data_IF_130936014304
#
_entry.id   IF_130936014304
#
_cell.length_a   1.000
_cell.length_b   1.000
_cell.length_c   1.000
_cell.angle_alpha   90.00
_cell.angle_beta   90.00
_cell.angle_gamma   90.00
#
_symmetry.space_group_name_H-M   'P 1'
#
loop_
_entity.id
_entity.type
_entity.pdbx_description
1 polymer ?
#
# COMPACT_ATOMS: atom_id res chain seq x y z
N UNK A 1 -16.28 -25.59 6.82
CA UNK A 1 -16.37 -24.97 6.02
C UNK A 1 -17.60 -24.27 6.32
N UNK A 2 -18.18 -22.79 6.08
CA UNK A 2 -19.11 -21.81 6.55
C UNK A 2 -19.10 -21.21 5.26
N UNK A 3 -20.70 -21.04 4.75
CA UNK A 3 -20.43 -20.12 3.94
C UNK A 3 -21.55 -19.00 4.27
N UNK A 4 -21.37 -17.68 3.88
CA UNK A 4 -21.92 -16.11 4.54
C UNK A 4 -22.59 -15.48 3.00
N UNK A 5 -23.54 -15.43 3.23
CA UNK A 5 -24.11 -14.30 2.59
C UNK A 5 -23.83 -12.55 3.08
N UNK A 6 -22.78 -11.73 2.45
CA UNK A 6 -22.41 -10.50 3.41
C UNK A 6 -23.10 -9.17 2.09
N UNK A 7 -23.46 -8.75 2.96
CA UNK A 7 -24.16 -7.36 1.92
C UNK A 7 -22.79 -6.23 2.79
N UNK A 8 -22.20 -6.14 1.30
CA UNK A 8 -21.39 -4.91 1.26
C UNK A 8 -22.20 -3.38 1.14
N UNK A 9 -21.85 -2.80 2.35
CA UNK A 9 -22.32 -1.21 2.23
C UNK A 9 -21.74 -0.09 1.40
N UNK A 10 -20.45 -1.02 0.57
CA UNK A 10 -19.94 0.43 -0.13
C UNK A 10 -20.49 0.22 -1.84
N UNK A 11 -20.93 -1.00 -2.17
CA UNK A 11 -21.03 -0.83 -3.45
C UNK A 11 -22.48 -1.56 -3.23
N UNK A 12 -22.97 -1.56 -2.34
CA UNK A 12 -25.17 -2.05 -2.58
C UNK A 12 -24.98 -3.48 -2.62
N UNK A 13 -24.07 -4.32 -2.61
CA UNK A 13 -24.14 -5.65 -3.26
C UNK A 13 -24.17 -6.47 -2.12
N UNK A 14 -24.53 -7.76 -2.93
CA UNK A 14 -24.44 -8.98 -1.66
C UNK A 14 -23.29 -9.69 -2.33
N UNK A 15 -22.00 -10.18 -1.27
CA UNK A 15 -21.32 -11.15 -2.05
C UNK A 15 -21.25 -12.30 -1.02
N UNK A 16 -21.27 -13.64 -1.59
CA UNK A 16 -20.71 -14.71 -1.38
C UNK A 16 -19.10 -14.88 -0.14
N UNK A 17 -19.10 -15.07 0.74
CA UNK A 17 -17.51 -15.18 1.39
C UNK A 17 -17.73 -16.78 2.08
N UNK A 18 -16.78 -17.55 1.74
CA UNK A 18 -16.26 -18.50 2.72
C UNK A 18 -15.23 -18.76 3.40
N UNK A 19 -15.15 -18.99 4.73
CA UNK A 19 -14.51 -19.21 5.49
C UNK A 19 -13.97 -20.72 5.50
N UNK A 20 -12.80 -21.24 4.94
CA UNK A 20 -11.99 -22.38 4.92
C UNK A 20 -10.96 -22.50 5.86
N UNK A 21 -11.49 -23.55 7.31
CA UNK A 21 -10.50 -23.87 8.49
C UNK A 21 -9.99 -25.17 7.85
N UNK A 22 -8.51 -24.95 7.71
CA UNK A 22 -7.17 -26.00 7.55
C UNK A 22 -6.59 -26.52 8.91
N UNK A 23 -6.69 -27.71 9.20
CA UNK A 23 -5.74 -28.07 10.01
C UNK A 23 -4.29 -28.29 9.42
N UNK A 24 -3.41 -27.88 10.07
CA UNK A 24 -1.71 -27.93 9.29
C UNK A 24 -1.26 -28.94 9.68
N UNK A 25 -1.94 -30.16 10.57
CA UNK A 25 -1.38 -31.79 10.57
C UNK A 25 -1.60 -32.63 10.29
N UNK A 26 -0.98 -33.44 9.44
CA UNK A 26 -1.31 -34.16 9.01
C UNK A 26 -1.47 -35.48 9.93
N UNK A 27 -2.68 -35.68 10.42
CA UNK A 27 -3.32 -36.97 10.97
C UNK A 27 -2.70 -38.42 11.08
N UNK A 28 -2.31 -38.60 9.75
CA UNK A 28 -1.72 -39.73 9.17
C UNK A 28 0.46 -39.88 9.72
N UNK A 29 0.86 -38.76 9.48
CA UNK A 29 2.35 -38.74 9.98
C UNK A 29 2.86 -37.95 10.48
N UNK A 30 1.57 -37.03 11.47
CA UNK A 30 2.51 -35.90 11.90
C UNK A 30 2.37 -35.11 11.73
N UNK A 31 3.14 -34.75 10.13
CA UNK A 31 4.09 -33.94 9.69
C UNK A 31 3.22 -32.63 9.58
N UNK A 32 3.56 -31.64 9.70
CA UNK A 32 3.10 -29.85 9.52
C UNK A 32 2.86 -29.87 7.93
N UNK A 33 1.71 -29.50 7.47
CA UNK A 33 1.79 -29.15 6.34
C UNK A 33 2.70 -27.58 5.99
N UNK A 34 3.82 -28.04 5.06
CA UNK A 34 4.57 -26.73 4.75
C UNK A 34 3.93 -26.20 3.46
N UNK A 35 3.33 -25.51 3.39
CA UNK A 35 3.01 -24.32 2.70
C UNK A 35 3.69 -23.12 1.90
N UNK A 36 5.08 -23.30 2.41
CA UNK A 36 5.97 -22.15 2.71
C UNK A 36 6.28 -21.20 3.53
N UNK A 37 6.95 -20.14 3.65
CA UNK A 37 6.99 -18.96 4.52
C UNK A 37 7.10 -17.97 3.91
N UNK A 38 7.02 -16.84 4.29
CA UNK A 38 6.88 -15.03 4.00
C UNK A 38 6.24 -15.24 2.52
N UNK A 39 6.91 -13.90 1.56
CA UNK A 39 6.58 -13.50 0.69
C UNK A 39 6.04 -14.39 -0.63
N UNK A 40 7.00 -15.28 -0.51
CA UNK A 40 6.66 -16.18 -1.82
C UNK A 40 5.62 -17.49 -1.36
N UNK A 41 5.02 -18.11 -0.22
CA UNK A 41 4.28 -18.22 -0.11
C UNK A 41 2.84 -17.44 -0.16
N UNK A 42 2.70 -16.15 -0.05
CA UNK A 42 1.85 -14.95 -0.12
C UNK A 42 1.30 -14.70 -1.36
N UNK A 43 2.54 -15.23 -2.47
CA UNK A 43 2.19 -14.58 -4.18
C UNK A 43 1.72 -16.31 -4.36
N UNK A 44 1.74 -17.44 -4.00
CA UNK A 44 1.62 -18.90 -4.88
C UNK A 44 -0.05 -18.68 -4.33
N UNK A 45 -0.02 -18.48 -3.02
CA UNK A 45 -1.42 -18.33 -2.78
C UNK A 45 -2.53 -17.54 -3.29
N UNK A 46 -2.05 -15.85 -3.55
CA UNK A 46 -2.55 -15.33 -4.11
C UNK A 46 -2.67 -15.68 -5.85
N UNK A 47 -1.73 -16.48 -6.49
CA UNK A 47 -2.11 -16.69 -7.93
C UNK A 47 -2.75 -17.73 -7.74
N UNK A 48 -2.90 -18.83 -6.77
CA UNK A 48 -3.29 -19.82 -7.15
C UNK A 48 -5.02 -19.53 -6.60
N UNK A 49 -5.32 -18.39 -5.93
CA UNK A 49 -7.26 -17.89 -5.91
C UNK A 49 -7.26 -17.26 -7.28
N UNK A 50 -6.12 -16.43 -7.60
CA UNK A 50 -6.77 -15.52 -9.07
C UNK A 50 -6.99 -16.66 -10.36
N UNK A 51 -6.28 -18.03 -10.42
CA UNK A 51 -6.35 -18.78 -10.78
C UNK A 51 -7.52 -19.65 -10.85
N UNK A 52 -8.27 -20.22 -9.37
CA UNK A 52 -9.13 -20.50 -9.03
C UNK A 52 -10.45 -19.60 -9.46
N UNK A 53 -10.30 -18.05 -9.47
CA UNK A 53 -11.76 -17.14 -9.58
C UNK A 53 -11.52 -17.25 -10.97
N UNK A 54 -10.74 -16.99 -11.73
CA UNK A 54 -10.65 -16.99 -13.60
C UNK A 54 -11.39 -18.34 -13.55
N UNK A 55 -11.29 -19.51 -13.16
CA UNK A 55 -11.66 -20.44 -13.88
C UNK A 55 -13.46 -21.13 -13.65
N UNK A 56 -13.77 -19.97 -12.15
CA UNK A 56 -15.00 -20.12 -11.76
C UNK A 56 -15.75 -18.82 -12.22
N UNK A 57 -15.32 -17.72 -13.36
CA UNK A 57 -15.92 -16.73 -13.74
C UNK A 57 -16.01 -15.30 -12.51
N UNK A 58 -15.39 -15.77 -11.63
CA UNK A 58 -15.62 -14.83 -10.43
C UNK A 58 -14.86 -13.38 -10.50
N UNK A 59 -15.76 -12.03 -9.64
CA UNK A 59 -15.05 -11.51 -9.85
C UNK A 59 -13.67 -11.13 -10.10
N UNK A 60 -12.62 -11.03 -10.67
CA UNK A 60 -11.20 -10.26 -10.34
C UNK A 60 -11.54 -9.37 -9.23
N UNK A 61 -10.23 -9.04 -8.69
CA UNK A 61 -10.02 -7.65 -7.87
C UNK A 61 -8.64 -7.42 -8.59
N UNK A 62 -9.02 -6.31 -9.50
CA UNK A 62 -8.13 -5.14 -9.87
C UNK A 62 -6.91 -4.36 -8.73
N UNK A 63 -5.77 -4.83 -9.15
CA UNK A 63 -4.54 -4.05 -8.42
C UNK A 63 -4.77 -3.07 -7.90
N UNK A 64 -4.58 -2.06 -7.34
CA UNK A 64 -4.99 -0.52 -6.79
C UNK A 64 -6.31 -0.19 -6.27
N UNK A 65 -6.77 -1.16 -6.46
CA UNK A 65 -8.50 -1.28 -6.63
C UNK A 65 -8.58 -0.92 -4.67
N UNK A 66 -9.43 -0.57 -4.01
CA UNK A 66 -9.34 -0.48 -2.75
C UNK A 66 -9.58 -2.22 -2.02
N UNK A 67 -10.40 -3.00 -2.76
CA UNK A 67 -10.40 -4.88 -2.17
C UNK A 67 -8.80 -5.33 -2.77
N UNK A 68 -7.93 -4.74 -3.31
CA UNK A 68 -6.65 -5.73 -3.35
C UNK A 68 -5.96 -5.30 -2.01
N UNK A 69 -5.42 -6.62 -2.46
CA UNK A 69 -4.01 -6.66 -1.61
C UNK A 69 -2.55 -5.59 -1.89
N UNK A 70 -2.66 -5.01 -2.96
CA UNK A 70 -1.83 -4.03 -3.48
C UNK A 70 -2.84 -2.66 -3.44
N UNK A 71 -2.83 -1.92 -3.11
CA UNK A 71 -3.65 -0.45 -3.04
C UNK A 71 -2.72 0.78 -2.71
N UNK A 72 -2.88 1.56 -2.91
CA UNK A 72 -2.42 3.16 -2.56
C UNK A 72 -2.72 3.19 -1.25
N UNK A 73 -1.71 3.63 -0.32
CA UNK A 73 -2.37 3.83 1.17
C UNK A 73 -2.84 5.05 1.28
N UNK A 74 -3.87 4.45 2.69
CA UNK A 74 -4.73 5.09 2.57
C UNK A 74 -4.77 5.78 3.98
N UNK A 75 -5.42 7.19 4.10
CA UNK A 75 -5.37 7.59 5.19
C UNK A 75 -5.95 6.83 6.50
N UNK A 76 -5.18 6.79 7.32
CA UNK A 76 -5.56 6.40 8.98
C UNK A 76 -6.13 7.44 9.69
N UNK A 77 -7.13 6.26 10.51
CA UNK A 77 -8.01 7.02 11.71
C UNK A 77 -7.95 8.25 11.80
N UNK A 78 -6.56 8.62 11.85
CA UNK A 78 -6.68 9.99 12.92
C UNK A 78 -6.39 10.80 11.75
N UNK A 79 -5.62 10.80 10.37
CA UNK A 79 -5.65 11.69 9.34
C UNK A 79 -7.42 12.26 8.86
N UNK A 80 -8.44 11.10 8.69
CA UNK A 80 -9.54 11.06 8.06
C UNK A 80 -10.27 11.92 9.19
N UNK A 81 -10.21 11.73 10.66
CA UNK A 81 -10.33 12.49 11.66
C UNK A 81 -9.93 14.12 11.79
N UNK A 82 -8.84 14.34 11.25
CA UNK A 82 -8.38 16.00 11.39
C UNK A 82 -9.38 16.08 10.20
N UNK A 83 -9.05 15.36 8.74
CA UNK A 83 -9.70 15.75 7.53
C UNK A 83 -11.08 16.13 8.01
N UNK A 84 -12.02 15.61 8.65
CA UNK A 84 -13.29 15.95 8.55
C UNK A 84 -13.39 16.83 9.40
N UNK A 85 -12.86 17.79 10.86
CA UNK A 85 -12.62 18.94 11.03
C UNK A 85 -12.25 19.92 10.35
N UNK A 86 -11.58 19.83 9.25
CA UNK A 86 -11.08 20.70 8.18
C UNK A 86 -9.35 21.02 8.63
N UNK A 87 -9.07 19.64 8.95
CA UNK A 87 -7.62 20.07 9.61
C UNK A 87 -6.87 19.15 9.03
N UNK A 88 -5.77 19.93 8.04
CA UNK A 88 -4.89 19.05 7.49
C UNK A 88 -4.04 18.67 8.23
N UNK A 89 -3.27 17.74 7.83
CA UNK A 89 -2.29 16.37 9.14
C UNK A 89 -1.01 17.01 8.20
N UNK A 90 0.13 17.39 8.86
CA UNK A 90 1.27 17.62 8.85
C UNK A 90 2.12 16.30 7.55
N UNK A 91 1.62 14.61 7.97
CA UNK A 91 1.72 14.24 7.16
C UNK A 91 1.15 13.85 5.43
N UNK A 92 -0.03 14.01 5.50
CA UNK A 92 -1.02 14.77 4.61
C UNK A 92 -0.66 15.53 3.70
N UNK A 93 0.03 16.46 4.33
CA UNK A 93 0.46 17.60 3.16
C UNK A 93 2.22 17.48 3.14
N UNK A 94 2.71 16.80 3.56
CA UNK A 94 4.14 15.89 3.06
C UNK A 94 3.88 15.29 1.93
N UNK A 95 2.66 13.86 1.83
CA UNK A 95 2.53 13.23 1.00
C UNK A 95 1.80 13.74 -0.20
N UNK A 96 1.41 15.12 -0.49
CA UNK A 96 0.93 15.48 -1.32
C UNK A 96 1.86 16.38 -2.06
N UNK A 97 2.86 16.99 -1.49
CA UNK A 97 4.07 17.93 -2.04
C UNK A 97 5.25 17.11 -2.41
N UNK A 98 5.40 15.87 -1.52
CA UNK A 98 6.28 14.84 -2.80
C UNK A 98 5.27 13.83 -3.76
N UNK A 99 3.71 14.12 -4.38
CA UNK A 99 3.28 13.69 -5.41
C UNK A 99 3.40 14.43 -6.31
N UNK A 100 3.16 15.80 -5.75
CA UNK A 100 3.46 16.98 -6.96
C UNK A 100 4.63 17.11 -7.23
N UNK A 101 5.72 16.83 -6.26
CA UNK A 101 7.31 17.44 -7.15
C UNK A 101 7.59 15.65 -7.87
N UNK A 102 7.46 14.85 -7.32
CA UNK A 102 7.34 13.96 -7.96
C UNK A 102 6.83 13.75 -9.90
N UNK A 103 5.82 14.53 -9.88
CA UNK A 103 4.59 14.92 -11.35
C UNK A 103 5.48 15.73 -11.73
N UNK A 104 6.30 16.68 -11.34
CA UNK A 104 7.08 17.58 -12.09
C UNK A 104 8.64 17.57 -12.43
N UNK A 105 8.97 17.00 -11.64
CA UNK A 105 10.34 16.34 -11.76
C UNK A 105 10.76 15.81 -12.85
N UNK A 106 12.37 15.49 -13.30
CA UNK A 106 12.89 15.14 -14.62
C UNK A 106 13.66 14.07 -13.66
N UNK A 107 14.24 14.04 -12.80
CA UNK A 107 15.12 13.53 -12.30
C UNK A 107 15.19 13.44 -10.83
N UNK A 108 16.07 12.73 -10.07
CA UNK A 108 15.97 12.75 -8.41
C UNK A 108 16.64 14.13 -7.92
N UNK A 109 17.26 14.48 -8.64
CA UNK A 109 18.24 15.73 -8.34
C UNK A 109 17.21 16.93 -8.41
N UNK A 110 16.64 17.09 -9.49
CA UNK A 110 15.28 18.40 -9.72
C UNK A 110 13.63 17.75 -8.73
N UNK A 111 13.78 16.73 -8.00
CA UNK A 111 12.79 16.51 -7.36
C UNK A 111 13.28 16.47 -5.69
N UNK A 112 14.74 16.73 -5.05
CA UNK A 112 15.33 17.31 -4.29
C UNK A 112 15.04 18.67 -4.13
N UNK A 113 15.45 19.72 -5.75
CA UNK A 113 15.45 20.81 -5.18
C UNK A 113 13.66 21.45 -5.26
N UNK A 114 13.02 21.52 -5.78
CA UNK A 114 11.86 21.19 -5.66
C UNK A 114 10.94 21.31 -4.32
N UNK A 115 11.26 20.09 -3.94
CA UNK A 115 11.10 19.76 -2.19
C UNK A 115 11.59 20.65 -1.56
N UNK A 116 12.71 21.19 -1.29
CA UNK A 116 13.94 22.33 -0.88
C UNK A 116 13.34 23.72 -1.12
N UNK A 117 12.94 23.99 -1.91
CA UNK A 117 12.03 25.04 -2.48
C UNK A 117 10.69 25.52 -1.91
N UNK A 118 10.19 24.16 -1.18
CA UNK A 118 8.91 24.52 -0.79
C UNK A 118 9.04 24.12 1.13
N UNK A 119 10.34 24.45 0.79
CA UNK A 119 10.74 24.23 2.53
C UNK A 119 10.25 22.52 2.90
N UNK A 120 11.02 22.13 2.39
CA UNK A 120 11.05 20.42 2.62
C UNK A 120 12.57 19.91 2.33
N UNK A 121 13.30 19.75 3.59
CA UNK A 121 14.50 18.86 3.71
C UNK A 121 14.39 17.68 3.53
N UNK A 122 15.32 17.23 2.43
CA UNK A 122 15.37 15.72 2.17
C UNK A 122 16.76 15.25 2.60
N UNK A 123 17.28 14.19 3.28
CA UNK A 123 18.07 13.32 3.46
C UNK A 123 18.00 11.60 2.93
N UNK A 124 19.18 11.51 2.75
CA UNK A 124 19.02 10.14 2.48
C UNK A 124 19.85 9.02 3.36
N UNK A 125 19.22 8.15 3.78
CA UNK A 125 19.68 7.49 4.60
C UNK A 125 19.54 5.85 4.64
N UNK A 126 20.26 4.83 4.53
CA UNK A 126 20.56 3.54 4.49
C UNK A 126 19.74 3.10 3.02
N UNK A 127 19.64 3.90 2.02
CA UNK A 127 19.09 3.50 0.45
C UNK A 127 17.54 4.28 0.42
N UNK A 128 17.03 4.78 1.75
CA UNK A 128 15.99 5.46 1.76
C UNK A 128 15.54 6.78 1.56
N UNK A 129 14.71 7.90 1.06
CA UNK A 129 14.71 9.02 1.31
C UNK A 129 13.81 9.17 2.17
N UNK A 130 14.05 10.32 3.05
CA UNK A 130 13.43 10.79 4.13
C UNK A 130 13.04 12.14 3.69
N UNK A 131 12.01 12.83 4.29
CA UNK A 131 11.61 14.09 4.01
C UNK A 131 11.22 15.12 5.13
N UNK A 132 11.45 15.68 6.03
CA UNK A 132 10.76 16.91 6.85
C UNK A 132 10.85 18.11 6.63
N UNK A 133 9.61 18.29 6.95
CA UNK A 133 9.17 20.22 7.00
C UNK A 133 10.26 21.09 7.96
N UNK A 134 10.75 21.88 6.75
CA UNK A 134 11.47 22.87 7.88
C UNK A 134 10.81 23.70 8.78
N UNK A 135 9.72 23.88 8.78
CA UNK A 135 8.92 25.10 9.87
C UNK A 135 8.66 24.24 10.98
N UNK A 136 7.99 22.86 10.44
CA UNK A 136 7.67 21.63 11.81
C UNK A 136 8.72 20.47 12.07
N UNK A 137 9.84 21.03 12.17
CA UNK A 137 10.86 19.77 12.15
C UNK A 137 10.89 19.13 13.69
N UNK A 138 9.94 17.92 13.65
CA UNK A 138 9.52 17.55 14.55
C UNK A 138 9.65 15.80 14.08
N UNK A 139 10.01 15.42 12.69
CA UNK A 139 9.64 14.31 12.59
C UNK A 139 9.98 14.42 10.90
N UNK A 140 10.91 13.33 11.13
CA UNK A 140 11.49 12.98 9.24
C UNK A 140 10.84 11.62 8.88
N UNK A 141 9.55 11.49 7.97
CA UNK A 141 9.13 10.71 7.13
C UNK A 141 10.17 9.95 6.21
N UNK A 142 10.13 8.55 6.13
CA UNK A 142 10.22 8.06 4.54
C UNK A 142 8.90 8.05 3.41
N UNK A 143 10.06 8.56 3.20
CA UNK A 143 8.79 8.78 1.47
C UNK A 143 8.25 7.41 0.98
N UNK A 144 8.75 6.25 0.96
CA UNK A 144 8.27 5.20 0.86
C UNK A 144 6.69 4.43 1.85
N UNK A 145 7.16 5.08 2.89
CA UNK A 145 6.05 5.24 4.52
C UNK A 145 5.02 6.13 4.08
N UNK A 146 5.28 7.34 3.26
CA UNK A 146 4.33 8.36 3.18
C UNK A 146 3.22 7.90 2.12
N UNK A 147 4.02 7.42 0.97
CA UNK A 147 3.24 6.28 -0.12
C UNK A 147 4.15 5.36 -0.89
N UNK A 148 4.36 4.21 -0.81
CA UNK A 148 4.63 3.14 -1.70
C UNK A 148 5.44 3.53 -3.02
N UNK A 149 4.39 4.14 -3.77
CA UNK A 149 4.82 4.58 -5.16
C UNK A 149 5.82 5.60 -5.71
N UNK A 150 5.87 6.28 -4.38
CA UNK A 150 7.10 7.16 -4.03
C UNK A 150 8.78 6.83 -3.42
N UNK A 151 8.50 5.77 -3.21
CA UNK A 151 9.70 5.03 -2.91
C UNK A 151 11.14 4.89 -3.58
N UNK A 152 12.16 5.13 -3.63
CA UNK A 152 13.54 5.11 -4.38
C UNK A 152 13.06 4.34 -5.63
N UNK A 153 12.75 2.90 -5.78
CA UNK A 153 12.50 2.52 -6.72
C UNK A 153 11.40 3.04 -7.59
N UNK A 154 10.67 3.57 -7.13
CA UNK A 154 9.28 3.89 -7.81
C UNK A 154 9.82 5.53 -8.25
N UNK A 155 10.16 6.24 -7.65
CA UNK A 155 10.84 7.18 -8.57
C UNK A 155 11.79 7.04 -9.24
N UNK A 156 12.76 6.55 -9.32
CA UNK A 156 13.52 5.62 -10.58
C UNK A 156 13.03 5.14 -11.68
N UNK A 157 11.96 4.83 -11.07
CA UNK A 157 11.05 3.96 -12.09
C UNK A 157 9.97 5.72 -13.03
N UNK A 158 9.88 6.38 -12.53
CA UNK A 158 8.95 7.24 -12.96
C UNK A 158 9.78 8.40 -13.72
N UNK A 159 11.11 8.62 -13.47
CA UNK A 159 11.78 9.20 -14.04
C UNK A 159 12.25 8.53 -15.66
N UNK A 160 12.54 7.38 -15.43
CA UNK A 160 12.88 6.39 -16.29
C UNK A 160 12.04 6.11 -17.74
N UNK A 161 10.78 6.69 -17.67
CA UNK A 161 9.93 6.24 -18.06
C UNK A 161 9.50 7.48 -19.16
#
# INVERSE_FOLDING_TARGET
MALHNEYCKADKTHRYAVHIVINRTDLSTGKRLDEGRGKSAKVKRASRIRDLDHEWGLKQVVEGERNSSVHKKQPSRIEKELAARGIDSYKTNLRELCRIAAGEAENIYDYRELLESWGVDTEFKRGRMYVTDTDNNRYAFSVAKLDADLGTKGLEAAFTA
#
